data_IF_395443601774
#
_entry.id   IF_395443601774
#
_cell.length_a   1.000
_cell.length_b   1.000
_cell.length_c   1.000
_cell.angle_alpha   90.00
_cell.angle_beta   90.00
_cell.angle_gamma   90.00
#
_symmetry.space_group_name_H-M   'P 1'
#
loop_
_entity.id
_entity.type
_entity.pdbx_description
1 polymer ?
#
# COMPACT_ATOMS: atom_id res chain seq x y z
N UNK A 1 0.36 31.42 2.49
CA UNK A 1 -0.19 30.11 2.24
C UNK A 1 -0.23 29.33 3.07
N UNK A 2 -1.89 29.06 3.73
CA UNK A 2 -1.84 27.52 4.35
C UNK A 2 -1.40 26.31 4.29
N UNK A 3 -0.49 25.74 4.62
CA UNK A 3 0.51 24.56 4.63
C UNK A 3 -0.41 23.39 4.75
N UNK A 4 -1.03 23.37 4.79
CA UNK A 4 -2.96 22.39 4.93
C UNK A 4 -2.93 21.62 4.19
N UNK A 5 -2.23 19.76 4.38
CA UNK A 5 -2.63 18.88 3.65
C UNK A 5 -4.22 18.43 3.31
N UNK A 6 -4.22 17.98 1.82
CA UNK A 6 -5.87 17.89 2.15
C UNK A 6 -6.35 16.74 3.08
N UNK A 7 -7.42 16.76 3.77
CA UNK A 7 -7.90 15.96 4.43
C UNK A 7 -9.02 14.60 3.56
N UNK A 8 -8.94 13.66 4.21
CA UNK A 8 -9.45 12.61 3.34
C UNK A 8 -10.16 12.23 4.83
N UNK A 9 -11.92 12.49 4.74
CA UNK A 9 -13.11 11.24 5.02
C UNK A 9 -13.10 10.20 4.95
N UNK A 10 -12.24 9.21 6.02
CA UNK A 10 -12.36 8.04 5.88
C UNK A 10 -13.43 7.15 6.33
N UNK A 11 -14.27 6.29 5.83
CA UNK A 11 -15.64 5.46 6.22
C UNK A 11 -15.04 3.96 6.52
N UNK A 12 -14.94 3.66 7.66
CA UNK A 12 -13.71 2.05 7.50
C UNK A 12 -15.15 1.18 7.55
N UNK A 13 -14.84 -0.01 7.60
CA UNK A 13 -15.95 -1.31 7.62
C UNK A 13 -15.71 -1.82 9.16
N UNK A 14 -16.59 -1.86 9.84
CA UNK A 14 -16.71 -2.47 11.48
C UNK A 14 -15.81 -3.56 11.48
N UNK A 15 -15.18 -4.47 10.89
CA UNK A 15 -14.49 -5.45 11.13
C UNK A 15 -13.18 -4.92 10.89
N UNK A 16 -12.94 -3.99 9.96
CA UNK A 16 -11.55 -3.37 9.85
C UNK A 16 -11.51 -2.56 10.45
N UNK A 17 -12.22 -1.72 11.39
CA UNK A 17 -11.83 -0.92 12.67
C UNK A 17 -11.64 -1.41 13.29
N UNK A 18 -12.45 -2.66 14.33
CA UNK A 18 -12.34 -3.51 15.36
C UNK A 18 -10.11 -3.92 15.51
N UNK A 19 -10.21 -4.50 13.97
CA UNK A 19 -8.59 -4.83 13.86
C UNK A 19 -7.70 -3.55 14.31
N UNK A 20 -8.10 -2.30 13.55
CA UNK A 20 -7.30 -1.11 14.04
C UNK A 20 -7.26 -0.38 15.37
N UNK A 21 -8.29 -0.94 16.25
CA UNK A 21 -8.25 -0.68 17.19
C UNK A 21 -7.57 -1.34 17.94
N UNK A 22 -7.45 -2.47 18.16
CA UNK A 22 -6.86 -3.52 18.49
C UNK A 22 -5.08 -3.54 18.57
N UNK A 23 -4.66 -3.04 17.26
CA UNK A 23 -3.16 -2.23 16.77
C UNK A 23 -3.16 -1.23 17.73
N UNK A 24 -4.01 0.38 17.88
CA UNK A 24 -3.82 1.11 18.36
C UNK A 24 -3.63 0.60 19.65
N UNK A 25 -4.46 -0.08 20.29
CA UNK A 25 -4.36 -0.27 22.02
C UNK A 25 -3.21 -0.99 22.29
N UNK A 26 -2.45 -1.56 21.49
CA UNK A 26 -1.71 -3.13 21.87
C UNK A 26 -0.11 -1.89 21.61
N UNK A 27 0.07 -1.52 20.27
CA UNK A 27 1.10 -0.65 19.98
C UNK A 27 1.61 1.12 20.99
N UNK A 28 0.50 0.96 21.74
CA UNK A 28 -0.19 2.72 22.48
C UNK A 28 -0.13 3.84 21.39
N UNK A 29 -0.45 3.51 20.22
CA UNK A 29 -0.04 4.75 18.97
C UNK A 29 -1.88 5.04 19.27
N UNK A 30 -1.97 6.11 18.18
CA UNK A 30 -3.30 6.47 18.05
C UNK A 30 -4.06 5.54 16.69
N UNK A 31 -4.94 5.51 15.92
CA UNK A 31 -5.33 4.18 14.91
C UNK A 31 -4.73 5.39 13.79
N UNK A 32 -4.96 6.72 13.75
CA UNK A 32 -4.85 7.49 12.82
C UNK A 32 -3.62 7.49 12.23
N UNK A 33 -2.52 7.06 13.52
CA UNK A 33 -0.83 7.36 12.71
C UNK A 33 -0.75 5.70 12.58
N UNK A 34 -1.30 4.51 12.70
CA UNK A 34 -1.30 3.35 11.95
C UNK A 34 -1.76 3.19 10.55
N UNK A 35 -3.47 3.97 10.75
CA UNK A 35 -3.66 4.01 8.86
C UNK A 35 -2.70 4.97 8.41
N UNK A 36 -1.87 6.12 8.46
CA UNK A 36 -0.78 6.67 7.44
C UNK A 36 -0.07 6.25 7.83
N UNK A 37 0.89 5.64 8.51
CA UNK A 37 1.89 5.01 8.33
C UNK A 37 1.56 3.34 7.10
N UNK A 38 0.42 2.60 7.21
CA UNK A 38 0.16 1.85 6.26
C UNK A 38 -0.02 2.29 4.60
N UNK A 39 -0.78 3.41 4.54
CA UNK A 39 -0.87 3.87 2.83
C UNK A 39 0.45 4.87 2.69
N UNK A 40 0.82 4.77 3.63
CA UNK A 40 2.22 5.57 3.66
C UNK A 40 3.40 4.56 2.84
N UNK A 41 3.24 3.45 3.60
CA UNK A 41 4.05 2.08 3.21
C UNK A 41 3.25 1.87 1.83
N UNK A 42 2.23 1.88 1.85
CA UNK A 42 1.74 1.42 0.07
C UNK A 42 1.87 2.55 -1.06
N UNK A 43 2.23 3.75 -0.71
CA UNK A 43 2.16 4.42 -1.82
C UNK A 43 3.16 4.34 -2.84
N UNK A 44 3.77 3.99 -2.81
CA UNK A 44 5.46 3.72 -3.80
C UNK A 44 4.44 1.98 -4.95
N UNK A 45 3.38 1.35 -4.55
CA UNK A 45 2.70 0.69 -5.47
C UNK A 45 1.34 1.48 -6.12
N UNK A 46 0.81 1.87 -4.89
CA UNK A 46 -0.04 2.89 -5.82
C UNK A 46 0.19 3.68 -6.63
N UNK A 47 1.23 4.21 -6.50
CA UNK A 47 2.19 5.23 -8.03
C UNK A 47 2.74 3.96 -9.23
N UNK A 48 3.15 2.74 -8.63
CA UNK A 48 3.71 2.23 -10.05
C UNK A 48 1.86 1.81 -10.19
N UNK A 49 1.08 1.48 -9.91
CA UNK A 49 -0.08 0.82 -9.98
C UNK A 49 -0.62 2.32 -11.47
N UNK A 50 -0.95 3.20 -10.44
CA UNK A 50 -1.63 4.74 -10.95
C UNK A 50 -0.23 4.75 -12.77
N UNK A 51 1.34 4.29 -12.68
CA UNK A 51 1.73 4.64 -14.45
C UNK A 51 1.29 3.25 -15.26
N UNK A 52 1.24 2.17 -14.56
CA UNK A 52 0.61 1.36 -15.45
C UNK A 52 -0.82 1.25 -16.11
N UNK A 53 -2.03 1.98 -15.23
CA UNK A 53 -3.37 2.50 -15.97
C UNK A 53 -2.77 3.69 -16.54
N UNK A 54 -2.13 4.15 -16.23
CA UNK A 54 -1.63 5.69 -17.78
C UNK A 54 -1.20 5.12 -18.59
N UNK A 55 -0.16 4.04 -18.92
CA UNK A 55 0.01 3.11 -19.71
C UNK A 55 -0.65 2.85 -20.92
N UNK A 56 -1.97 1.89 -20.28
CA UNK A 56 -3.06 1.06 -20.30
C UNK A 56 -3.71 1.88 -21.62
N UNK A 57 -4.16 3.37 -20.68
CA UNK A 57 -5.06 3.92 -20.72
C UNK A 57 -4.74 4.64 -22.36
N UNK A 58 -3.26 5.30 -22.23
CA UNK A 58 -2.76 5.65 -23.45
C UNK A 58 -2.55 4.85 -24.95
N UNK A 59 -2.51 3.68 -24.45
CA UNK A 59 -2.50 2.71 -25.29
C UNK A 59 -3.27 0.84 -24.67
N UNK A 60 -4.26 0.93 -25.31
CA UNK A 60 -5.51 0.50 -25.05
C UNK A 60 -4.91 -1.40 -26.09
N UNK A 61 -4.21 -0.79 -27.43
CA UNK A 61 -4.02 -2.06 -27.92
C UNK A 61 -2.49 -2.98 -27.21
N UNK A 62 -1.87 -2.31 -26.41
CA UNK A 62 -0.90 -3.53 -25.60
C UNK A 62 -1.45 -3.60 -24.30
N UNK A 63 -3.08 -3.21 -23.98
CA UNK A 63 -3.11 -3.61 -22.33
C UNK A 63 -2.87 -4.44 -21.23
N UNK A 64 -2.55 -5.86 -22.28
CA UNK A 64 -2.37 -6.94 -21.59
C UNK A 64 -1.17 -6.71 -21.20
N UNK A 65 -0.42 -6.81 -22.58
CA UNK A 65 1.13 -6.77 -22.08
C UNK A 65 1.68 -5.46 -20.99
N UNK A 66 1.05 -4.50 -20.69
CA UNK A 66 1.32 -3.59 -19.87
C UNK A 66 0.91 -4.40 -18.61
N UNK A 67 -0.39 -4.92 -18.46
CA UNK A 67 -0.98 -5.35 -16.49
C UNK A 67 -0.06 -6.62 -16.68
N UNK A 68 0.33 -7.34 -17.47
CA UNK A 68 1.45 -8.04 -17.50
C UNK A 68 2.67 -8.42 -16.91
N UNK A 69 3.29 -7.24 -17.61
CA UNK A 69 4.79 -6.33 -16.95
C UNK A 69 4.65 -5.99 -15.45
N UNK A 70 3.40 -5.18 -15.53
CA UNK A 70 2.75 -4.63 -14.10
C UNK A 70 2.97 -5.81 -12.87
N UNK A 71 2.28 -6.71 -13.20
CA UNK A 71 1.78 -8.21 -12.29
C UNK A 71 2.95 -8.90 -11.79
N UNK A 72 4.11 -9.09 -12.78
CA UNK A 72 5.17 -9.57 -12.63
C UNK A 72 6.21 -8.79 -11.69
N UNK A 73 6.22 -7.32 -11.77
CA UNK A 73 7.10 -6.54 -10.88
C UNK A 73 6.79 -6.73 -9.63
N UNK A 74 5.10 -6.59 -9.19
CA UNK A 74 4.37 -6.50 -8.17
C UNK A 74 5.08 -8.17 -7.39
N UNK A 75 5.08 -9.24 -8.21
CA UNK A 75 5.18 -10.50 -7.63
C UNK A 75 6.76 -10.58 -7.35
N UNK A 76 7.93 -10.08 -7.56
CA UNK A 76 8.87 -9.71 -7.70
C UNK A 76 9.32 -9.04 -6.50
N UNK A 77 8.55 -8.07 -6.58
CA UNK A 77 8.58 -7.20 -4.76
C UNK A 77 8.62 -7.46 -4.16
N UNK A 78 7.20 -8.42 -3.76
CA UNK A 78 6.46 -9.16 -2.79
C UNK A 78 7.17 -10.04 -2.45
N UNK A 79 7.60 -10.96 -2.96
CA UNK A 79 8.78 -12.03 -3.09
C UNK A 79 10.22 -11.37 -2.45
N UNK A 80 10.89 -10.47 -2.72
CA UNK A 80 12.33 -9.93 -2.06
C UNK A 80 11.22 -9.04 -0.73
N UNK A 81 10.57 -8.26 0.10
CA UNK A 81 9.50 -8.39 1.01
C UNK A 81 9.53 -9.31 1.84
N UNK A 82 9.26 -10.40 1.51
CA UNK A 82 8.75 -11.87 1.88
C UNK A 82 10.20 -12.31 2.62
N UNK A 83 11.19 -12.20 1.58
CA UNK A 83 12.29 -13.05 1.77
C UNK A 83 13.09 -11.97 3.16
N UNK A 84 12.90 -10.30 2.68
CA UNK A 84 13.66 -10.39 3.86
C UNK A 84 13.24 -10.37 5.19
N UNK A 85 11.64 -10.07 5.54
CA UNK A 85 11.09 -10.63 6.76
C UNK A 85 11.44 -12.11 7.17
N UNK A 86 11.37 -12.78 6.09
CA UNK A 86 11.92 -14.03 6.67
C UNK A 86 13.29 -14.22 7.39
N UNK A 87 14.05 -13.04 6.80
CA UNK A 87 15.45 -13.64 7.36
C UNK A 87 15.63 -12.76 8.78
N UNK A 88 14.56 -11.26 8.35
CA UNK A 88 14.31 -10.55 10.10
C UNK A 88 14.08 -11.67 11.08
N UNK A 89 13.12 -12.75 10.87
CA UNK A 89 12.66 -13.59 11.99
C UNK A 89 13.44 -14.59 12.40
N UNK A 90 14.56 -15.34 11.20
CA UNK A 90 15.54 -15.96 11.74
C UNK A 90 16.59 -15.30 12.64
N UNK A 91 16.86 -14.35 12.48
CA UNK A 91 18.34 -13.45 13.38
C UNK A 91 17.34 -13.08 14.51
N UNK A 92 15.78 -13.30 15.00
CA UNK A 92 15.36 -13.20 16.30
C UNK A 92 15.39 -14.69 16.89
#
# INVERSE_FOLDING_TARGET
MSNQNPRVALTVPKDLNDVLQRLSDLQEVPKTKIIIELLTAYQPILEETLIALEKIHKDKENAQKIAKEFGQNLLLDANVMLGNVSQEVKDL
#
